data_IF_462215137227
#
_entry.id   IF_462215137227
#
_cell.length_a   1.000
_cell.length_b   1.000
_cell.length_c   1.000
_cell.angle_alpha   90.00
_cell.angle_beta   90.00
_cell.angle_gamma   90.00
#
_symmetry.space_group_name_H-M   'P 1'
#
loop_
_entity.id
_entity.type
_entity.pdbx_description
1 polymer ?
#
# COMPACT_ATOMS: atom_id res chain seq x y z
N UNK A 1 6.06 17.57 -14.96
CA UNK A 1 6.41 16.23 -15.66
C UNK A 1 6.12 15.16 -14.54
N UNK A 2 5.77 14.10 -15.00
CA UNK A 2 5.54 12.95 -13.68
C UNK A 2 6.73 11.68 -14.37
N UNK A 3 7.80 11.26 -13.36
CA UNK A 3 8.26 10.47 -13.69
C UNK A 3 8.74 9.41 -12.52
N UNK A 4 9.47 8.06 -12.66
CA UNK A 4 9.92 7.39 -11.20
C UNK A 4 11.05 7.75 -11.56
N UNK A 5 11.60 7.87 -10.25
CA UNK A 5 13.56 7.75 -9.69
C UNK A 5 14.30 7.64 -11.38
N UNK A 6 14.32 5.95 -11.36
CA UNK A 6 15.24 5.74 -12.27
C UNK A 6 15.22 6.51 -13.83
N UNK A 7 13.50 6.76 -14.44
CA UNK A 7 13.53 7.97 -15.49
C UNK A 7 13.78 9.06 -14.99
N UNK A 8 13.79 9.57 -13.97
CA UNK A 8 14.56 11.05 -13.93
C UNK A 8 15.80 11.05 -13.50
N UNK A 9 16.46 9.83 -12.97
CA UNK A 9 18.34 9.69 -13.37
C UNK A 9 18.75 9.74 -14.89
N UNK A 10 17.93 9.01 -15.58
CA UNK A 10 18.21 8.70 -17.42
C UNK A 10 18.18 9.74 -17.64
N UNK A 11 17.15 11.14 -17.02
CA UNK A 11 17.11 12.01 -18.24
C UNK A 11 18.50 13.34 -17.41
N UNK A 12 18.38 12.93 -16.33
CA UNK A 12 18.91 13.68 -15.92
C UNK A 12 20.92 13.76 -16.37
N UNK A 13 20.83 13.04 -16.94
CA UNK A 13 22.00 12.26 -18.03
C UNK A 13 22.13 12.36 -19.33
N UNK A 14 21.33 12.92 -19.66
CA UNK A 14 20.93 13.73 -21.35
C UNK A 14 20.55 15.07 -20.89
N UNK A 15 20.59 15.46 -19.99
CA UNK A 15 20.42 17.37 -19.63
C UNK A 15 20.03 17.82 -20.37
N UNK A 16 18.28 17.44 -20.47
CA UNK A 16 17.69 18.05 -21.25
C UNK A 16 17.36 19.50 -21.10
N UNK A 17 17.00 20.75 -21.64
CA UNK A 17 16.98 22.16 -21.53
C UNK A 17 16.41 22.20 -21.01
N UNK A 18 14.76 22.17 -20.77
CA UNK A 18 13.54 22.07 -19.42
C UNK A 18 14.25 22.12 -17.97
N UNK A 19 15.03 21.18 -17.51
CA UNK A 19 15.40 20.56 -16.53
C UNK A 19 16.20 21.97 -15.50
N UNK A 20 16.78 22.88 -16.19
CA UNK A 20 16.88 23.89 -15.46
C UNK A 20 15.48 25.32 -15.16
N UNK A 21 14.54 24.75 -16.11
CA UNK A 21 13.58 25.53 -15.69
C UNK A 21 12.73 25.08 -14.09
N UNK A 22 13.18 23.71 -13.87
CA UNK A 22 12.34 23.48 -12.53
C UNK A 22 12.54 24.18 -11.13
N UNK A 23 11.17 24.36 -10.84
CA UNK A 23 11.34 25.65 -9.52
C UNK A 23 10.56 24.67 -8.23
N UNK A 24 9.96 23.64 -8.61
CA UNK A 24 9.86 23.13 -7.93
C UNK A 24 9.91 21.00 -8.40
N UNK A 25 10.13 20.34 -6.83
CA UNK A 25 10.43 19.24 -7.01
C UNK A 25 9.50 18.36 -5.79
N UNK A 26 8.75 17.49 -6.21
CA UNK A 26 7.97 16.82 -5.42
C UNK A 26 8.37 15.44 -5.43
N UNK A 27 8.49 14.14 -4.52
CA UNK A 27 9.09 13.27 -4.26
C UNK A 27 7.83 12.52 -3.47
N UNK A 28 7.31 12.12 -4.24
CA UNK A 28 6.31 11.25 -3.22
C UNK A 28 7.25 9.43 -2.45
N UNK A 29 6.53 9.30 -1.79
CA UNK A 29 6.97 8.19 -0.56
C UNK A 29 8.82 7.78 -0.60
N UNK A 30 9.12 9.78 -0.22
CA UNK A 30 10.60 9.63 0.10
C UNK A 30 11.58 8.92 1.05
N UNK A 31 9.87 8.11 1.79
CA UNK A 31 10.74 7.35 2.81
C UNK A 31 11.35 5.38 2.39
N UNK A 32 11.26 5.88 0.79
CA UNK A 32 11.81 4.78 -0.29
C UNK A 32 13.57 4.92 -0.11
N UNK A 33 14.08 6.09 0.50
CA UNK A 33 15.47 6.11 0.31
C UNK A 33 15.98 5.12 1.62
N UNK A 34 15.27 4.35 2.30
CA UNK A 34 15.45 3.47 3.13
C UNK A 34 15.49 2.14 2.83
N UNK A 35 14.99 2.01 0.87
CA UNK A 35 14.71 0.50 0.54
C UNK A 35 16.45 0.66 -0.24
N UNK A 36 16.76 -1.03 -0.05
CA UNK A 36 17.96 -1.68 0.00
C UNK A 36 18.10 -1.13 -1.90
N UNK A 37 17.00 -2.19 -2.57
CA UNK A 37 16.53 -1.86 -4.11
C UNK A 37 16.47 -0.61 -4.84
N UNK A 38 15.80 0.62 -4.12
CA UNK A 38 15.59 1.60 -4.65
C UNK A 38 16.20 2.88 -3.72
N UNK A 39 16.04 3.16 -2.86
CA UNK A 39 16.68 3.55 -2.24
C UNK A 39 18.10 4.57 -2.89
N UNK A 40 19.25 3.43 -3.12
CA UNK A 40 20.55 4.06 -3.96
C UNK A 40 19.66 5.10 -4.91
N UNK A 41 19.56 4.72 -5.96
CA UNK A 41 18.59 5.33 -7.38
C UNK A 41 18.33 6.48 -6.60
N UNK A 42 16.82 6.38 -5.77
CA UNK A 42 16.83 7.83 -5.06
C UNK A 42 17.37 9.14 -4.62
N UNK A 43 18.24 8.57 -3.60
CA UNK A 43 19.30 8.89 -2.87
C UNK A 43 20.12 9.84 -4.17
N UNK A 44 20.76 9.05 -4.84
CA UNK A 44 21.68 9.82 -6.10
C UNK A 44 20.81 10.71 -7.30
N UNK A 45 19.90 10.49 -7.35
CA UNK A 45 18.99 11.26 -8.18
C UNK A 45 18.64 12.69 -7.31
N UNK A 46 17.93 12.82 -6.07
CA UNK A 46 17.78 13.62 -5.18
C UNK A 46 19.42 14.70 -4.99
N UNK A 47 20.53 14.02 -4.85
CA UNK A 47 21.62 14.69 -4.35
C UNK A 47 21.82 15.52 -5.80
N UNK A 48 21.77 14.94 -7.25
CA UNK A 48 22.43 15.48 -8.15
C UNK A 48 21.70 16.68 -8.42
N UNK A 49 19.89 16.57 -8.18
CA UNK A 49 19.21 17.79 -8.38
C UNK A 49 19.67 18.84 -7.67
N UNK A 50 19.75 18.47 -5.87
CA UNK A 50 20.44 19.71 -5.38
C UNK A 50 21.70 20.12 -5.75
N UNK A 51 22.61 19.31 -5.78
CA UNK A 51 23.70 19.66 -6.44
C UNK A 51 23.58 20.65 -7.50
N UNK A 52 22.66 20.82 -8.76
CA UNK A 52 22.45 20.69 -9.96
C UNK A 52 21.65 22.45 -10.34
N UNK A 53 20.58 22.22 -9.39
CA UNK A 53 19.22 23.29 -9.45
C UNK A 53 19.15 24.08 -7.98
N UNK A 54 18.38 25.47 -7.84
CA UNK A 54 18.06 26.02 -7.49
C UNK A 54 16.45 25.62 -7.60
N UNK A 55 15.89 25.03 -6.37
CA UNK A 55 14.32 24.55 -6.45
C UNK A 55 13.98 24.16 -4.97
N UNK A 56 12.38 24.62 -4.78
CA UNK A 56 12.05 24.14 -3.56
C UNK A 56 11.63 22.38 -3.72
N UNK A 57 11.72 22.12 -2.55
CA UNK A 57 11.49 20.23 -2.61
C UNK A 57 10.36 20.21 -1.45
N UNK A 58 9.54 19.00 -1.80
CA UNK A 58 8.74 18.92 -1.18
C UNK A 58 8.76 17.19 -0.98
N UNK A 59 9.29 16.96 0.21
CA UNK A 59 8.88 15.25 0.69
C UNK A 59 7.83 15.20 1.11
N UNK A 60 6.98 13.68 0.67
CA UNK A 60 5.95 13.36 0.93
C UNK A 60 5.94 11.49 1.34
N UNK A 61 6.21 11.37 2.86
CA UNK A 61 6.52 9.99 3.40
C UNK A 61 5.69 9.54 3.87
N UNK A 62 5.20 8.08 4.91
CA UNK A 62 4.31 7.52 5.54
C UNK A 62 5.15 7.76 6.71
N UNK A 63 5.18 7.51 7.95
CA UNK A 63 5.55 7.43 8.95
C UNK A 63 6.61 6.80 9.10
N UNK A 64 7.67 6.97 9.44
CA UNK A 64 9.20 6.47 9.41
C UNK A 64 9.83 7.43 10.92
N UNK A 65 10.83 6.46 11.17
CA UNK A 65 11.12 6.49 12.67
C UNK A 65 12.31 7.88 12.36
N UNK A 66 12.70 8.10 11.55
CA UNK A 66 14.10 9.17 10.81
C UNK A 66 13.78 10.35 10.34
N UNK A 67 12.26 10.93 10.37
CA UNK A 67 12.06 11.94 9.98
C UNK A 67 12.92 12.81 10.14
N UNK A 68 13.56 12.95 11.15
CA UNK A 68 13.95 14.24 11.27
C UNK A 68 15.50 14.21 10.32
N UNK A 69 15.92 13.45 10.46
CA UNK A 69 17.46 12.90 9.22
C UNK A 69 17.27 13.07 8.35
N UNK A 70 16.35 13.04 8.01
CA UNK A 70 15.66 13.17 6.50
C UNK A 70 15.49 14.37 6.21
N UNK A 71 14.72 15.22 6.73
CA UNK A 71 14.38 16.65 7.18
C UNK A 71 15.89 17.51 6.78
N UNK A 72 16.69 17.20 7.99
CA UNK A 72 18.32 17.73 7.51
C UNK A 72 18.90 17.44 6.72
N UNK A 73 18.73 16.36 6.04
CA UNK A 73 19.53 16.03 4.88
C UNK A 73 19.28 16.99 3.50
N UNK A 74 17.57 16.89 3.49
CA UNK A 74 16.95 17.62 2.48
C UNK A 74 17.28 19.04 2.65
N UNK A 75 17.51 19.63 3.44
CA UNK A 75 17.71 21.38 3.66
C UNK A 75 16.00 21.42 3.98
N UNK A 76 15.01 20.73 4.79
CA UNK A 76 13.78 21.08 4.79
C UNK A 76 13.13 20.99 6.09
N UNK A 77 12.22 21.94 6.20
CA UNK A 77 11.40 21.65 7.14
C UNK A 77 10.03 20.35 7.93
N UNK A 78 10.44 19.40 8.61
CA UNK A 78 9.73 18.64 9.03
C UNK A 78 8.43 19.22 9.66
N UNK A 79 7.07 19.24 9.19
CA UNK A 79 6.11 18.80 9.16
C UNK A 79 5.37 17.29 9.66
N UNK A 80 4.82 16.91 10.55
CA UNK A 80 4.68 15.33 11.07
C UNK A 80 2.91 15.95 11.76
N UNK A 81 2.16 15.22 11.47
CA UNK A 81 1.04 15.04 11.39
C UNK A 81 -0.06 13.45 11.76
N UNK A 82 -0.26 13.52 13.14
CA UNK A 82 -1.34 12.92 13.46
C UNK A 82 -2.85 12.41 13.02
N UNK A 83 -3.15 13.38 12.47
CA UNK A 83 -4.79 13.47 11.70
C UNK A 83 -4.77 12.29 10.82
N UNK A 84 -5.50 11.33 11.35
CA UNK A 84 -6.59 10.75 10.25
C UNK A 84 -7.93 11.19 9.78
N UNK A 85 -8.15 11.22 8.68
CA UNK A 85 -9.88 11.29 8.45
C UNK A 85 -10.78 10.10 8.80
N UNK A 86 -10.14 8.90 8.92
CA UNK A 86 -10.74 7.51 9.01
C UNK A 86 -9.95 6.76 10.45
N UNK A 87 -10.87 6.57 11.29
CA UNK A 87 -10.23 5.71 12.00
C UNK A 87 -9.32 4.50 11.23
N UNK A 88 -8.70 4.00 11.57
CA UNK A 88 -7.91 2.76 11.46
C UNK A 88 -7.76 1.72 12.71
N UNK A 89 -8.77 0.16 11.99
CA UNK A 89 -8.78 -0.72 12.93
C UNK A 89 -7.34 -1.57 12.63
N UNK A 90 -7.02 -2.20 13.22
CA UNK A 90 -5.91 -3.27 12.91
C UNK A 90 -6.36 -4.34 13.44
N UNK A 91 -6.14 -5.92 12.81
CA UNK A 91 -6.40 -7.14 13.48
C UNK A 91 -5.90 -8.29 12.72
N UNK A 92 -6.09 -9.29 13.19
CA UNK A 92 -6.01 -10.86 12.66
C UNK A 92 -7.06 -11.40 12.57
N UNK A 93 -7.43 -11.79 11.60
CA UNK A 93 -8.65 -12.92 11.06
C UNK A 93 -7.70 -14.13 11.09
N UNK A 94 -8.50 -15.07 12.00
CA UNK A 94 -8.46 -16.02 12.84
C UNK A 94 -9.28 -17.31 12.67
N UNK A 95 -9.82 -17.96 11.75
CA UNK A 95 -11.40 -18.90 11.80
C UNK A 95 -12.46 -18.15 11.92
N UNK A 96 -13.29 -18.05 12.58
CA UNK A 96 -14.46 -17.27 12.05
C UNK A 96 -14.38 -15.87 13.04
N UNK A 97 -13.42 -15.35 13.75
CA UNK A 97 -13.19 -14.24 14.39
C UNK A 97 -11.73 -13.28 13.53
N UNK A 98 -12.32 -12.08 13.67
CA UNK A 98 -11.72 -10.80 13.47
C UNK A 98 -11.41 -10.14 15.06
N UNK A 99 -10.05 -10.39 15.78
CA UNK A 99 -9.62 -9.56 16.75
C UNK A 99 -8.96 -8.72 16.49
N UNK A 100 -9.58 -7.14 17.25
CA UNK A 100 -8.77 -6.24 16.43
C UNK A 100 -7.65 -5.96 18.06
N UNK A 101 -6.42 -5.05 17.16
CA UNK A 101 -5.48 -4.53 18.32
C UNK A 101 -6.13 -3.61 19.08
N UNK A 102 -5.87 -3.65 20.57
CA UNK A 102 -6.10 -2.03 21.39
C UNK A 102 -5.45 -0.92 21.04
N UNK A 103 -6.09 0.66 20.87
CA UNK A 103 -5.62 1.41 20.54
C UNK A 103 -4.48 1.63 20.67
N UNK A 104 -3.48 1.38 21.88
CA UNK A 104 -2.38 1.68 22.28
C UNK A 104 -1.20 0.69 21.90
N UNK A 105 -1.89 -0.25 21.21
CA UNK A 105 -0.76 -1.32 20.82
C UNK A 105 0.78 -0.97 20.53
N UNK A 106 0.37 0.17 19.50
CA UNK A 106 1.45 0.63 18.60
C UNK A 106 2.57 0.91 20.13
N UNK A 107 2.42 1.75 21.01
CA UNK A 107 2.66 2.76 21.62
C UNK A 107 3.63 2.10 22.50
N UNK A 108 3.48 0.77 22.79
CA UNK A 108 4.27 -0.42 23.59
C UNK A 108 5.18 -1.19 23.32
N UNK A 109 5.43 -1.29 22.14
CA UNK A 109 6.24 -2.03 20.96
C UNK A 109 7.16 -1.27 20.48
N UNK A 110 7.21 0.28 20.39
CA UNK A 110 8.45 0.29 20.49
C UNK A 110 9.96 0.46 21.40
N UNK A 111 10.93 -0.30 20.32
CA UNK A 111 11.70 -0.50 21.47
C UNK A 111 12.46 0.70 21.98
N UNK A 112 13.50 1.35 22.66
CA UNK A 112 14.36 2.21 23.14
C UNK A 112 15.13 2.31 22.34
N UNK A 113 15.30 2.04 20.79
CA UNK A 113 15.94 2.17 19.61
C UNK A 113 14.87 2.66 18.44
N UNK A 114 13.79 2.64 18.71
CA UNK A 114 12.99 3.08 17.76
C UNK A 114 12.71 1.99 16.40
N UNK A 115 13.12 0.73 16.30
CA UNK A 115 12.72 -0.18 15.64
C UNK A 115 11.56 -1.48 16.05
N UNK A 116 10.34 -1.04 15.11
CA UNK A 116 9.45 -1.83 15.14
C UNK A 116 9.91 -3.75 16.01
N UNK A 117 9.85 -3.48 17.38
CA UNK A 117 9.84 -5.51 17.32
C UNK A 117 8.88 -6.16 16.50
N UNK A 118 9.34 -6.93 15.62
CA UNK A 118 8.56 -7.78 14.66
C UNK A 118 7.34 -8.06 15.26
N UNK A 119 6.19 -8.48 14.31
CA UNK A 119 4.77 -8.36 14.56
C UNK A 119 4.94 -9.69 15.21
N UNK A 120 4.08 -9.70 16.74
CA UNK A 120 3.96 -10.72 17.71
C UNK A 120 2.58 -11.63 17.45
N UNK A 121 2.71 -12.96 17.12
CA UNK A 121 1.79 -13.31 16.74
C UNK A 121 0.27 -13.66 18.13
N UNK A 122 -0.61 -13.75 17.32
CA UNK A 122 -2.04 -13.93 18.06
C UNK A 122 -1.72 -14.58 19.90
N UNK A 123 -0.35 -15.70 19.90
CA UNK A 123 0.03 -16.17 21.18
C UNK A 123 0.70 -15.57 22.32
N UNK A 124 1.28 -14.92 21.56
CA UNK A 124 2.44 -14.13 22.11
C UNK A 124 1.76 -13.02 23.07
N UNK A 125 0.93 -12.36 22.46
CA UNK A 125 -0.07 -11.52 22.76
C UNK A 125 -0.67 -12.12 24.38
N UNK A 126 -1.33 -12.58 24.58
CA UNK A 126 -1.91 -13.57 25.30
C UNK A 126 -1.06 -13.82 26.68
N UNK A 127 0.22 -13.87 26.08
CA UNK A 127 0.91 -13.94 27.55
C UNK A 127 1.61 -12.79 27.82
N UNK A 128 1.43 -11.78 27.40
CA UNK A 128 1.64 -9.96 27.95
C UNK A 128 0.53 -9.34 28.64
N UNK A 129 -0.43 -9.66 28.32
CA UNK A 129 -1.09 -9.10 28.97
C UNK A 129 -2.21 -9.34 30.34
N UNK A 130 -1.30 -9.35 31.58
CA UNK A 130 -2.28 -9.69 32.58
C UNK A 130 -3.46 -8.43 33.22
N UNK A 131 -4.27 -7.71 32.05
CA UNK A 131 -5.09 -6.76 32.15
C UNK A 131 -6.14 -7.27 31.14
N UNK A 132 -7.25 -6.81 31.36
CA UNK A 132 -8.29 -7.27 30.62
C UNK A 132 -8.71 -6.02 30.09
N UNK A 133 -7.94 -6.40 28.67
CA UNK A 133 -8.14 -5.27 27.68
C UNK A 133 -9.63 -6.07 27.05
N UNK A 134 -10.45 -5.49 27.26
CA UNK A 134 -11.72 -5.63 26.40
C UNK A 134 -11.24 -5.68 24.60
N UNK A 135 -11.10 -6.74 24.27
CA UNK A 135 -9.93 -6.89 22.81
C UNK A 135 -11.35 -6.58 21.94
N UNK A 136 -11.93 -5.91 21.18
CA UNK A 136 -13.02 -5.73 20.37
C UNK A 136 -12.81 -7.09 19.11
N UNK A 137 -14.38 -8.06 19.07
CA UNK A 137 -13.93 -9.32 18.41
C UNK A 137 -15.16 -8.49 17.44
N UNK A 138 -15.01 -9.45 15.77
CA UNK A 138 -15.92 -9.39 14.28
C UNK A 138 -15.77 -10.67 14.60
N UNK A 139 -17.19 -11.24 14.12
CA UNK A 139 -17.18 -12.46 13.83
C UNK A 139 -17.63 -12.51 12.46
N UNK A 140 -17.03 -13.23 11.54
CA UNK A 140 -17.01 -13.63 10.11
C UNK A 140 -17.65 -15.41 9.80
N UNK A 141 -18.81 -15.10 9.11
CA UNK A 141 -19.15 -17.12 8.61
C UNK A 141 -18.28 -17.64 7.50
N UNK A 142 -18.06 -18.42 8.19
CA UNK A 142 -16.95 -19.71 7.44
C UNK A 142 -17.84 -20.36 6.04
N UNK A 143 -18.26 -19.78 5.13
CA UNK A 143 -18.87 -19.61 3.63
C UNK A 143 -17.99 -20.57 2.82
N UNK A 144 -16.91 -20.53 2.81
CA UNK A 144 -16.05 -20.77 1.83
C UNK A 144 -14.68 -21.48 2.16
N UNK A 145 -14.53 -21.76 3.58
CA UNK A 145 -13.39 -22.87 4.03
C UNK A 145 -12.14 -21.96 4.26
N UNK A 146 -12.24 -20.35 3.64
CA UNK A 146 -10.94 -19.67 3.36
C UNK A 146 -11.29 -18.22 4.10
N UNK A 147 -10.11 -18.23 4.96
CA UNK A 147 -10.48 -16.41 6.00
C UNK A 147 -10.40 -15.78 5.07
N UNK A 148 -9.87 -15.23 3.85
CA UNK A 148 -9.35 -14.49 3.17
C UNK A 148 -10.96 -14.41 2.21
N UNK A 149 -11.29 -14.69 1.52
CA UNK A 149 -12.68 -15.61 0.89
C UNK A 149 -13.83 -14.76 2.00
N UNK A 150 -14.29 -15.49 3.15
CA UNK A 150 -15.29 -15.24 4.05
C UNK A 150 -15.38 -13.37 4.26
N UNK A 151 -13.68 -13.19 4.45
CA UNK A 151 -14.11 -11.59 4.69
C UNK A 151 -14.11 -10.88 3.50
N UNK A 152 -13.58 -11.10 2.09
CA UNK A 152 -14.20 -10.41 1.13
C UNK A 152 -15.75 -10.43 0.91
N UNK A 153 -16.36 -11.98 1.39
CA UNK A 153 -17.82 -11.63 1.06
C UNK A 153 -17.92 -10.70 2.18
N UNK A 154 -18.19 -10.94 3.41
CA UNK A 154 -18.75 -10.07 4.38
C UNK A 154 -18.70 -8.47 4.17
N UNK A 155 -17.10 -8.43 3.74
CA UNK A 155 -16.86 -6.85 3.39
C UNK A 155 -17.54 -6.06 2.42
N UNK A 156 -18.49 -7.32 0.94
CA UNK A 156 -18.86 -7.06 -0.12
C UNK A 156 -20.69 -6.78 0.25
N UNK A 157 -20.73 -7.99 0.88
CA UNK A 157 -22.08 -7.92 1.87
C UNK A 157 -22.67 -6.39 2.60
N UNK A 158 -21.47 -5.79 3.21
CA UNK A 158 -21.42 -4.33 3.98
C UNK A 158 -21.60 -3.62 3.05
N UNK A 159 -21.71 -3.65 1.64
CA UNK A 159 -21.58 -2.70 0.46
C UNK A 159 -20.01 -1.87 0.70
N UNK A 160 -19.23 -2.32 1.21
CA UNK A 160 -17.36 -2.08 1.29
C UNK A 160 -16.54 -2.43 0.02
N UNK A 161 -15.63 -1.77 0.16
CA UNK A 161 -14.38 -1.98 -0.48
C UNK A 161 -13.11 -2.80 0.25
N UNK A 162 -12.38 -3.57 -0.58
CA UNK A 162 -11.35 -4.27 -0.07
C UNK A 162 -10.04 -4.04 -0.69
N UNK A 163 -8.71 -4.25 -0.34
CA UNK A 163 -7.76 -4.73 -0.79
C UNK A 163 -7.18 -5.89 -0.48
N UNK A 164 -6.90 -6.59 -1.13
CA UNK A 164 -6.33 -8.24 -0.78
C UNK A 164 -4.90 -7.91 -1.45
N UNK A 165 -3.59 -7.81 -0.27
CA UNK A 165 -1.97 -7.97 -0.71
C UNK A 165 -1.97 -9.65 -0.45
N UNK A 166 -1.36 -9.68 -1.43
CA UNK A 166 -0.18 -11.30 -1.65
C UNK A 166 1.06 -11.23 -1.87
N UNK A 167 2.41 -11.87 -1.15
CA UNK A 167 3.24 -11.95 -0.73
C UNK A 167 3.76 -12.09 -2.51
N UNK A 168 3.44 -12.75 -3.63
CA UNK A 168 3.47 -12.45 -5.01
C UNK A 168 2.79 -12.41 -5.70
N UNK A 169 3.43 -12.09 -7.50
CA UNK A 169 2.56 -11.97 -8.42
C UNK A 169 1.54 -12.87 -8.73
N UNK A 170 2.26 -14.54 -8.78
CA UNK A 170 1.59 -14.75 -8.89
C UNK A 170 0.35 -15.44 -7.74
N UNK A 171 0.78 -15.18 -6.59
CA UNK A 171 -0.38 -15.35 -5.16
C UNK A 171 -1.34 -14.36 -5.86
N UNK A 172 -1.08 -12.81 -6.36
CA UNK A 172 -2.19 -12.21 -6.62
C UNK A 172 -3.06 -12.48 -7.53
N UNK A 173 -2.23 -13.25 -8.64
CA UNK A 173 -2.91 -13.52 -9.63
C UNK A 173 -4.51 -14.85 -9.39
N UNK A 174 -3.80 -15.94 -8.50
CA UNK A 174 -4.65 -16.81 -8.07
C UNK A 174 -5.32 -16.26 -6.90
N UNK A 175 -5.26 -15.28 -6.72
CA UNK A 175 -6.22 -14.90 -5.61
C UNK A 175 -7.54 -13.95 -6.19
N UNK A 176 -7.00 -13.19 -7.28
CA UNK A 176 -8.22 -12.77 -8.17
C UNK A 176 -9.15 -13.46 -8.62
N UNK A 177 -8.54 -14.38 -9.36
CA UNK A 177 -9.47 -15.96 -9.98
C UNK A 177 -10.39 -16.16 -9.01
N UNK A 178 -9.68 -16.42 -7.59
CA UNK A 178 -10.98 -16.97 -6.47
C UNK A 178 -11.86 -16.20 -5.66
N UNK A 179 -11.58 -14.57 -5.88
CA UNK A 179 -12.36 -13.94 -5.14
C UNK A 179 -13.06 -13.18 -6.50
N UNK A 180 -12.75 -13.29 -7.96
CA UNK A 180 -14.06 -12.80 -9.16
C UNK A 180 -15.02 -14.06 -8.37
N UNK A 181 -14.72 -14.99 -8.29
CA UNK A 181 -16.02 -16.40 -8.09
C UNK A 181 -16.99 -15.67 -7.20
N UNK A 182 -16.34 -15.42 -5.95
CA UNK A 182 -17.54 -14.81 -4.69
C UNK A 182 -18.07 -13.18 -5.34
N UNK A 183 -17.15 -12.19 -6.06
CA UNK A 183 -17.44 -11.08 -6.41
C UNK A 183 -18.74 -11.44 -7.67
N UNK A 184 -18.71 -12.09 -8.30
CA UNK A 184 -20.01 -12.37 -9.61
C UNK A 184 -21.04 -13.08 -9.44
N UNK A 185 -20.95 -13.51 -7.54
CA UNK A 185 -22.37 -14.15 -7.52
C UNK A 185 -23.64 -13.23 -7.23
N UNK A 186 -23.41 -12.22 -7.18
CA UNK A 186 -24.68 -11.87 -6.94
C UNK A 186 -25.04 -10.88 -7.23
N UNK A 187 -24.15 -10.32 -8.55
CA UNK A 187 -24.44 -9.77 -9.58
C UNK A 187 -25.58 -9.54 -10.25
N UNK A 188 -26.14 -8.27 -10.83
CA UNK A 188 -27.22 -7.78 -11.61
C UNK A 188 -27.06 -7.81 -12.90
N UNK A 189 -28.00 -8.11 -13.99
CA UNK A 189 -27.67 -8.09 -15.25
C UNK A 189 -26.72 -6.92 -15.84
N UNK A 190 -27.38 -5.78 -14.99
CA UNK A 190 -26.93 -4.59 -15.70
C UNK A 190 -25.40 -4.43 -14.95
N UNK A 191 -25.03 -4.87 -13.81
CA UNK A 191 -23.51 -4.81 -13.56
C UNK A 191 -22.18 -6.01 -14.61
N UNK A 192 -23.27 -7.10 -14.77
CA UNK A 192 -22.64 -8.28 -15.59
C UNK A 192 -21.89 -7.36 -16.73
N UNK A 193 -23.02 -6.48 -17.25
CA UNK A 193 -22.98 -6.12 -18.54
C UNK A 193 -22.05 -4.69 -18.14
N UNK A 194 -22.21 -4.02 -17.36
CA UNK A 194 -20.52 -3.06 -17.21
C UNK A 194 -19.33 -3.56 -17.33
N UNK A 195 -19.51 -4.69 -16.39
CA UNK A 195 -18.23 -5.57 -16.60
C UNK A 195 -17.72 -6.48 -17.84
N UNK A 196 -18.40 -6.52 -18.70
CA UNK A 196 -18.11 -7.27 -20.39
C UNK A 196 -17.59 -5.63 -21.29
N UNK A 197 -18.55 -4.43 -20.80
CA UNK A 197 -17.98 -3.38 -21.39
C UNK A 197 -16.10 -2.95 -21.05
N UNK A 198 -16.50 -2.96 -19.28
CA UNK A 198 -14.22 -2.88 -18.90
C UNK A 198 -13.97 -3.88 -19.60
N UNK A 199 -14.33 -5.11 -19.85
CA UNK A 199 -13.06 -6.16 -20.40
C UNK A 199 -12.87 -6.35 -21.35
N UNK A 200 -13.42 -5.78 -22.44
CA UNK A 200 -13.70 -5.67 -24.12
C UNK A 200 -12.72 -4.54 -23.75
N UNK A 201 -12.62 -3.20 -22.90
CA UNK A 201 -11.53 -1.88 -23.03
C UNK A 201 -10.27 -2.24 -22.77
N UNK A 202 -10.19 -3.13 -21.79
CA UNK A 202 -8.27 -3.87 -20.97
C UNK A 202 -7.87 -4.72 -22.64
N UNK A 203 -9.09 -5.66 -23.24
CA UNK A 203 -8.28 -6.16 -24.04
C UNK A 203 -7.88 -5.20 -25.26
N UNK A 204 -8.56 -4.23 -25.15
CA UNK A 204 -8.28 -3.19 -26.12
C UNK A 204 -7.46 -2.00 -26.25
N UNK A 205 -6.76 -1.71 -24.89
CA UNK A 205 -5.63 -0.76 -24.56
C UNK A 205 -4.78 -0.69 -25.35
N UNK A 206 -4.47 -2.40 -25.78
CA UNK A 206 -3.31 -2.28 -26.19
C UNK A 206 -3.37 -3.23 -27.72
N UNK A 207 -3.00 -3.00 -28.88
CA UNK A 207 -2.92 -3.20 -29.89
C UNK A 207 -2.58 -4.82 -30.21
N UNK A 208 -1.91 -5.25 -29.22
CA UNK A 208 -1.83 -6.63 -28.85
C UNK A 208 -1.76 -6.97 -27.34
N UNK A 209 -2.73 -7.71 -26.67
CA UNK A 209 -3.19 -7.73 -25.26
C UNK A 209 -2.21 -8.88 -24.80
N UNK A 210 -1.47 -8.57 -23.56
CA UNK A 210 -0.61 -9.69 -22.96
C UNK A 210 -1.75 -10.67 -22.32
N UNK A 211 -1.07 -11.79 -22.47
CA UNK A 211 -1.70 -12.78 -21.18
C UNK A 211 -2.55 -12.55 -19.71
N UNK A 212 -1.91 -10.85 -19.26
CA UNK A 212 -2.43 -10.52 -18.01
C UNK A 212 -3.35 -9.39 -18.61
N UNK A 213 -3.54 -9.00 -19.18
CA UNK A 213 -4.55 -8.36 -19.79
C UNK A 213 -5.52 -9.11 -20.26
N UNK A 214 -5.61 -10.25 -20.71
CA UNK A 214 -6.43 -11.55 -21.08
C UNK A 214 -7.80 -11.91 -19.57
N UNK A 215 -6.37 -11.85 -18.33
CA UNK A 215 -6.77 -12.56 -17.50
C UNK A 215 -7.65 -11.64 -16.62
N UNK A 216 -6.91 -10.44 -16.71
CA UNK A 216 -7.42 -9.51 -15.93
C UNK A 216 -9.13 -8.73 -16.89
N UNK A 217 -9.02 -8.96 -17.83
CA UNK A 217 -10.39 -9.25 -18.48
C UNK A 217 -11.26 -10.12 -18.06
N UNK A 218 -10.88 -11.05 -17.99
CA UNK A 218 -11.71 -12.18 -17.81
C UNK A 218 -12.34 -12.15 -16.13
N UNK A 219 -11.43 -11.46 -15.15
CA UNK A 219 -11.77 -11.22 -13.78
C UNK A 219 -12.40 -10.14 -13.29
N UNK A 220 -12.70 -9.17 -14.47
CA UNK A 220 -13.75 -7.73 -14.29
C UNK A 220 -14.57 -8.31 -14.06
#
# INVERSE_FOLDING_TARGET
VIVTSERLDSMLRHNPSWIHEIGLVVTDEIHLLTSPNRGPTLEVTLTRLMDLLDFQMLGLSATISNSGEMADWLDAKLVESDYRPVELKEGIHQGNEVEFYPEDYEKDNEDENGEASGFKTGNEIKNSSSGSSNTEKMFIEDSHGRETINLLEDTLNQDKQCIIFCNSRKGSEKSSDRCTEVANADLSREEKRKREVIGDEIENVLGNPTSQCERLAENV
#
